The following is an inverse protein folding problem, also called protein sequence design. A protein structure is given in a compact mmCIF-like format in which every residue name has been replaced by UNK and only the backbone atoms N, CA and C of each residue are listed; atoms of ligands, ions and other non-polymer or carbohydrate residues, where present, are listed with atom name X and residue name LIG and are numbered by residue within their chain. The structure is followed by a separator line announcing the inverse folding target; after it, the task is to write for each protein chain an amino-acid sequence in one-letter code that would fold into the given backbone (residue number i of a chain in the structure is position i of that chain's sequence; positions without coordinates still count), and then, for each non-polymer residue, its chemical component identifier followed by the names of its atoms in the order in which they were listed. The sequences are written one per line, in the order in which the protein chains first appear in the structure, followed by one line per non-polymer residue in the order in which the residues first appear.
data_IF_708888868527
#
_entry.id   IF_708888868527
#
_cell.length_a   1.000
_cell.length_b   1.000
_cell.length_c   1.000
_cell.angle_alpha   90.00
_cell.angle_beta   90.00
_cell.angle_gamma   90.00
#
_symmetry.space_group_name_H-M   'P 1'
#
loop_
_entity.id
_entity.type
_entity.pdbx_description
1 polymer ?
#
# COMPACT_ATOMS: atom_id res chain seq x y z
N UNK A 1 0.40 6.71 -3.76
CA UNK A 1 2.10 7.57 -4.66
C UNK A 1 3.26 6.56 -3.94
N UNK A 2 4.00 6.47 -4.69
CA UNK A 2 5.58 6.21 -4.67
C UNK A 2 6.48 7.25 -5.05
N UNK A 3 7.44 7.20 -4.63
CA UNK A 3 8.64 7.99 -4.86
C UNK A 3 10.04 7.69 -5.86
N UNK A 4 10.65 8.06 -6.87
CA UNK A 4 11.39 7.43 -7.73
C UNK A 4 12.18 8.89 -7.67
N UNK A 5 13.91 8.24 -7.99
CA UNK A 5 14.89 9.19 -7.74
C UNK A 5 15.22 10.09 -8.78
N UNK A 6 15.71 11.21 -8.59
CA UNK A 6 16.00 12.41 -9.88
C UNK A 6 17.01 11.89 -11.16
N UNK A 7 17.37 10.80 -11.27
CA UNK A 7 18.10 9.95 -12.34
C UNK A 7 17.05 9.23 -13.01
N UNK A 8 16.20 8.74 -12.47
CA UNK A 8 15.28 8.07 -13.35
C UNK A 8 13.94 8.87 -14.02
N UNK A 9 13.80 9.91 -13.16
CA UNK A 9 13.18 11.20 -13.74
C UNK A 9 13.04 12.27 -14.64
N UNK A 10 14.75 12.06 -14.72
CA UNK A 10 15.28 12.96 -15.68
C UNK A 10 15.38 12.36 -16.97
N UNK A 11 15.68 11.27 -17.21
CA UNK A 11 15.52 10.32 -18.16
C UNK A 11 14.02 10.00 -18.23
N UNK A 12 13.32 9.58 -17.61
CA UNK A 12 11.50 9.54 -18.22
C UNK A 12 10.85 10.65 -17.33
N UNK A 13 10.80 11.69 -17.65
CA UNK A 13 10.02 12.63 -17.09
C UNK A 13 8.42 12.49 -16.71
N UNK A 14 8.12 12.97 -15.89
CA UNK A 14 6.37 12.63 -15.72
C UNK A 14 5.63 13.29 -16.39
N UNK A 15 4.78 12.82 -16.96
CA UNK A 15 3.76 13.84 -18.05
C UNK A 15 2.56 14.87 -17.34
N UNK A 16 3.37 16.00 -16.91
CA UNK A 16 2.75 16.98 -16.09
C UNK A 16 1.41 17.80 -17.58
N UNK A 17 0.43 17.50 -16.93
CA UNK A 17 -0.49 18.82 -17.55
C UNK A 17 -0.19 19.94 -17.63
N UNK A 18 0.03 20.83 -19.11
CA UNK A 18 0.58 21.95 -19.11
C UNK A 18 -1.04 23.38 -19.45
N UNK A 19 -1.36 24.02 -19.09
CA UNK A 19 -2.15 24.88 -19.82
C UNK A 19 -2.40 25.28 -21.05
N UNK A 20 -2.98 25.55 -22.10
CA UNK A 20 -2.06 26.81 -23.27
C UNK A 20 -1.90 27.67 -22.62
N UNK A 21 -0.93 28.23 -23.78
CA UNK A 21 -0.25 29.53 -23.43
C UNK A 21 0.61 30.13 -24.35
N UNK A 22 -0.23 31.40 -24.59
CA UNK A 22 -0.04 32.02 -26.42
C UNK A 22 -0.81 31.00 -27.46
N UNK A 23 0.05 30.73 -28.43
CA UNK A 23 0.20 29.88 -29.79
C UNK A 23 0.31 28.60 -28.93
N UNK A 24 1.18 28.27 -28.21
CA UNK A 24 0.93 26.77 -27.57
C UNK A 24 -0.51 26.36 -27.42
N UNK A 25 -0.44 25.21 -27.82
CA UNK A 25 -1.64 24.14 -27.24
C UNK A 25 -1.79 23.59 -25.80
N UNK A 26 -2.70 23.37 -25.47
CA UNK A 26 -2.64 22.58 -23.89
C UNK A 26 -2.03 21.15 -23.98
N UNK A 27 -1.33 20.87 -23.43
CA UNK A 27 -1.06 19.22 -23.02
C UNK A 27 -1.41 18.66 -22.23
N UNK A 28 -2.38 17.57 -22.12
CA UNK A 28 -2.50 16.74 -21.92
C UNK A 28 -1.80 16.29 -20.47
N UNK A 29 -2.38 16.32 -19.37
CA UNK A 29 -1.71 15.31 -17.85
C UNK A 29 -1.42 13.83 -18.41
N UNK A 30 -0.86 13.09 -17.84
CA UNK A 30 -0.27 11.57 -17.98
C UNK A 30 -1.93 10.96 -16.81
N UNK A 31 -1.73 9.75 -16.98
CA UNK A 31 -2.50 8.99 -15.79
C UNK A 31 -2.44 9.46 -14.69
N UNK A 32 -2.94 9.36 -13.40
CA UNK A 32 -3.39 9.51 -12.38
C UNK A 32 -3.54 8.06 -11.85
N UNK A 33 -3.35 8.25 -10.43
CA UNK A 33 -4.14 6.96 -9.34
C UNK A 33 -6.01 7.27 -9.36
N UNK A 34 -6.06 8.89 -9.51
CA UNK A 34 -8.10 8.61 -9.06
C UNK A 34 -8.20 8.06 -11.07
N UNK A 35 -7.97 7.70 -11.99
CA UNK A 35 -8.43 7.12 -13.16
C UNK A 35 -7.69 5.82 -13.19
N UNK A 36 -6.32 5.13 -12.77
CA UNK A 36 -6.23 3.64 -13.00
C UNK A 36 -7.50 2.64 -12.87
N UNK A 37 -7.95 3.19 -11.69
CA UNK A 37 -8.93 1.74 -11.30
C UNK A 37 -10.48 1.87 -12.64
N UNK A 38 -10.79 3.18 -13.04
CA UNK A 38 -11.80 3.02 -14.01
C UNK A 38 -11.19 2.54 -15.57
N UNK A 39 -9.95 2.69 -15.64
CA UNK A 39 -9.09 2.33 -16.97
C UNK A 39 -8.83 1.24 -16.78
N UNK A 40 -8.83 0.33 -15.70
CA UNK A 40 -8.31 -1.50 -16.18
C UNK A 40 -9.04 -1.74 -15.27
N UNK A 41 -9.71 -2.44 -14.31
CA UNK A 41 -10.75 -3.07 -13.71
C UNK A 41 -12.17 -3.50 -14.50
N UNK A 42 -12.85 -2.89 -15.34
CA UNK A 42 -13.88 -3.15 -16.25
C UNK A 42 -13.70 -3.35 -17.08
N UNK A 43 -12.38 -3.88 -17.48
CA UNK A 43 -11.39 -4.29 -19.00
C UNK A 43 -10.65 -5.59 -18.69
N UNK A 44 -11.16 -6.08 -17.74
CA UNK A 44 -9.83 -7.52 -17.18
C UNK A 44 -10.62 -8.41 -16.38
N UNK A 45 -9.80 -9.87 -16.41
CA UNK A 45 -10.81 -10.69 -16.02
C UNK A 45 -9.53 -11.88 -15.09
N UNK A 46 -8.37 -11.21 -15.33
CA UNK A 46 -6.93 -11.39 -14.10
C UNK A 46 -5.74 -10.61 -13.80
N UNK A 47 -5.24 -10.56 -13.07
CA UNK A 47 -4.29 -9.77 -11.96
C UNK A 47 -3.23 -9.37 -13.52
N UNK A 48 -2.92 -10.40 -14.06
CA UNK A 48 -1.74 -10.75 -15.05
C UNK A 48 -2.68 -9.65 -16.06
N UNK A 49 -3.69 -9.92 -16.75
CA UNK A 49 -4.07 -9.23 -17.55
C UNK A 49 -4.59 -7.64 -17.15
N UNK A 50 -4.48 -7.06 -16.11
CA UNK A 50 -4.52 -5.87 -15.09
C UNK A 50 -2.94 -5.39 -15.55
N UNK A 51 -2.06 -5.78 -15.00
CA UNK A 51 -0.77 -5.51 -15.05
C UNK A 51 -0.59 -5.28 -16.27
N UNK A 52 -0.70 -6.02 -17.26
CA UNK A 52 -0.28 -6.15 -18.91
C UNK A 52 -1.15 -4.86 -19.48
N UNK A 53 -2.12 -4.60 -19.47
CA UNK A 53 -3.13 -3.24 -19.53
C UNK A 53 -2.66 -2.08 -19.00
N UNK A 54 -2.47 -1.89 -17.89
CA UNK A 54 -2.10 -0.79 -17.05
C UNK A 54 -0.79 -0.43 -17.54
N UNK A 55 0.13 -1.22 -17.88
CA UNK A 55 1.62 -0.74 -18.47
C UNK A 55 1.66 -0.54 -19.80
N UNK A 56 0.56 -1.36 -20.78
CA UNK A 56 0.59 -0.53 -22.04
C UNK A 56 -0.55 0.89 -22.06
N UNK A 57 -1.54 1.55 -21.28
CA UNK A 57 -1.46 2.56 -21.13
C UNK A 57 -0.77 3.30 -20.36
N UNK A 58 0.32 3.04 -19.92
CA UNK A 58 1.62 3.95 -19.24
C UNK A 58 2.23 4.13 -20.27
N UNK A 59 2.68 3.23 -21.50
CA UNK A 59 3.67 3.36 -22.00
C UNK A 59 3.22 4.36 -23.19
N UNK A 60 1.72 4.09 -23.36
CA UNK A 60 1.20 5.39 -24.25
C UNK A 60 1.09 6.69 -24.42
N UNK A 61 0.47 6.98 -22.93
CA UNK A 61 0.15 8.09 -22.28
C UNK A 61 1.09 8.75 -21.11
N UNK A 62 1.64 7.88 -20.53
CA UNK A 62 2.27 8.08 -19.61
C UNK A 62 1.95 8.54 -18.43
N UNK A 63 2.49 8.97 -17.20
CA UNK A 63 1.90 9.46 -15.87
C UNK A 63 2.51 10.43 -15.20
N UNK A 64 1.65 11.11 -14.53
CA UNK A 64 1.83 12.59 -14.00
C UNK A 64 2.53 12.28 -12.73
N UNK A 65 2.42 11.50 -12.04
CA UNK A 65 2.63 10.50 -10.68
C UNK A 65 3.13 9.30 -10.30
N UNK A 66 3.92 8.82 -9.80
CA UNK A 66 4.66 7.59 -9.01
C UNK A 66 3.83 6.73 -8.30
N UNK A 67 3.04 5.71 -8.62
CA UNK A 67 2.53 4.87 -7.87
C UNK A 67 2.94 3.29 -8.23
N UNK A 68 2.40 2.66 -7.13
CA UNK A 68 2.56 1.05 -7.03
C UNK A 68 1.16 1.03 -6.50
N UNK A 69 0.98 -0.47 -7.60
CA UNK A 69 -0.38 -0.81 -7.72
C UNK A 69 -0.71 -2.29 -7.54
N UNK A 70 -1.24 -2.73 -6.68
CA UNK A 70 -1.62 -4.77 -6.73
C UNK A 70 -2.07 -4.86 -7.38
N UNK A 71 -2.80 -5.91 -7.73
CA UNK A 71 -3.68 -6.44 -8.63
C UNK A 71 -3.97 -8.06 -8.07
N UNK A 72 -4.62 -8.12 -7.93
CA UNK A 72 -4.84 -9.94 -7.53
C UNK A 72 -6.40 -10.50 -8.03
N UNK A 73 -6.26 -11.62 -8.16
CA UNK A 73 -7.02 -12.94 -8.54
C UNK A 73 -7.40 -14.10 -7.48
N UNK A 74 -8.03 -15.33 -8.05
CA UNK A 74 -7.77 -16.31 -6.87
C UNK A 74 -6.96 -16.87 -7.08
N UNK A 75 -5.82 -16.73 -8.30
CA UNK A 75 -4.77 -17.96 -8.39
C UNK A 75 -3.41 -17.13 -8.09
N UNK A 76 -3.54 -15.72 -7.98
CA UNK A 76 -2.12 -14.75 -8.15
C UNK A 76 -2.51 -13.31 -7.86
N UNK A 77 -1.27 -12.69 -7.31
CA UNK A 77 -1.05 -11.43 -6.93
C UNK A 77 0.01 -10.74 -7.91
N UNK A 78 0.15 -9.60 -8.19
CA UNK A 78 1.18 -8.97 -8.86
C UNK A 78 1.10 -7.25 -7.96
N UNK A 79 1.96 -7.18 -7.95
CA UNK A 79 2.55 -5.78 -8.05
C UNK A 79 3.61 -4.94 -8.66
N UNK A 80 2.68 -3.63 -9.33
CA UNK A 80 3.56 -2.60 -10.30
C UNK A 80 3.75 -1.70 -9.76
N UNK A 81 5.03 -1.50 -10.35
CA UNK A 81 5.77 0.03 -9.95
C UNK A 81 6.16 1.22 -10.90
N UNK A 82 5.63 2.11 -11.34
CA UNK A 82 5.46 2.77 -12.32
C UNK A 82 7.26 3.45 -11.77
N UNK A 83 8.23 3.79 -12.77
CA UNK A 83 9.30 3.98 -11.69
C UNK A 83 9.45 5.59 -12.89
N UNK A 84 8.98 5.94 -13.51
CA UNK A 84 9.46 7.23 -14.87
C UNK A 84 7.98 7.47 -15.42
N UNK A 85 7.82 8.45 -15.97
CA UNK A 85 6.93 8.96 -16.86
C UNK A 85 5.77 8.04 -17.88
N UNK A 86 6.42 7.17 -17.99
CA UNK A 86 6.23 5.82 -19.30
C UNK A 86 6.57 4.43 -18.97
N UNK A 87 7.86 4.48 -18.55
CA UNK A 87 8.38 3.28 -17.82
C UNK A 87 8.01 2.34 -16.29
N UNK A 88 7.61 1.16 -16.17
CA UNK A 88 7.19 0.54 -15.38
C UNK A 88 7.66 -0.96 -15.19
N UNK A 89 7.95 -1.04 -13.80
CA UNK A 89 7.92 -2.63 -13.56
C UNK A 89 6.81 -3.55 -12.29
N UNK A 90 6.37 -4.57 -12.92
CA UNK A 90 5.98 -5.64 -12.16
C UNK A 90 6.73 -6.98 -11.72
N UNK A 91 6.01 -7.30 -10.29
CA UNK A 91 6.54 -8.49 -10.29
C UNK A 91 5.17 -9.83 -9.36
N UNK A 92 5.40 -10.78 -9.81
CA UNK A 92 4.14 -11.44 -9.29
C UNK A 92 5.27 -12.13 -7.67
N UNK A 93 4.18 -11.94 -6.68
CA UNK A 93 4.15 -11.82 -5.70
C UNK A 93 4.04 -13.37 -5.28
N UNK A 94 5.45 -14.21 -4.57
CA UNK A 94 5.28 -15.98 -4.61
C UNK A 94 3.90 -16.27 -3.55
N UNK A 95 3.53 -17.16 -3.71
CA UNK A 95 2.09 -17.39 -2.63
C UNK A 95 2.49 -17.91 -1.25
N UNK A 96 3.67 -18.02 -1.05
CA UNK A 96 3.91 -17.76 0.94
C UNK A 96 4.23 -16.82 1.50
N UNK A 97 4.12 -15.74 0.53
CA UNK A 97 5.36 -14.15 1.13
C UNK A 97 3.63 -13.31 1.21
N UNK A 98 4.07 -12.18 2.42
CA UNK A 98 3.69 -10.63 1.73
C UNK A 98 4.33 -9.81 1.59
N UNK A 99 3.48 -8.45 1.12
CA UNK A 99 4.54 -7.60 0.38
C UNK A 99 4.22 -6.63 1.62
N UNK A 100 5.24 -5.69 1.99
CA UNK A 100 5.10 -4.43 2.86
C UNK A 100 5.31 -3.53 1.65
N UNK A 101 4.76 -2.17 1.18
CA UNK A 101 5.00 -1.22 0.79
C UNK A 101 4.54 -0.12 1.16
N UNK A 102 5.63 0.99 1.62
CA UNK A 102 5.01 2.21 1.66
C UNK A 102 5.23 3.50 0.68
N UNK A 103 5.31 4.35 1.31
CA UNK A 103 5.26 5.58 -0.28
C UNK A 103 6.86 5.36 -1.30
N UNK A 104 7.33 4.48 -1.18
CA UNK A 104 8.87 4.60 -1.56
C UNK A 104 8.41 3.00 -2.76
N UNK A 105 9.51 3.26 -3.59
CA UNK A 105 10.02 1.70 -4.65
C UNK A 105 10.10 0.62 -3.18
N UNK A 106 9.93 -0.37 -3.61
CA UNK A 106 9.95 -1.38 -3.01
C UNK A 106 10.41 -3.07 -3.77
N UNK A 107 10.05 -2.99 -4.63
CA UNK A 107 10.41 -4.35 -5.75
C UNK A 107 12.50 -4.02 -5.13
N UNK A 108 13.03 -4.91 -4.58
CA UNK A 108 14.57 -5.53 -4.57
C UNK A 108 14.91 -6.28 -5.42
N UNK A 109 14.34 -7.24 -6.11
CA UNK A 109 15.08 -7.88 -7.13
C UNK A 109 14.29 -7.83 -8.22
N UNK A 110 14.88 -8.03 -9.34
CA UNK A 110 14.09 -8.32 -10.64
C UNK A 110 14.92 -9.07 -12.01
N UNK A 111 14.52 -9.58 -12.53
CA UNK A 111 15.21 -10.62 -13.31
C UNK A 111 14.37 -10.43 -14.70
N UNK A 112 15.37 -9.42 -15.57
CA UNK A 112 15.44 -9.33 -16.45
C UNK A 112 15.44 -10.18 -17.72
N UNK A 113 15.63 -11.40 -17.50
CA UNK A 113 15.77 -12.57 -18.52
C UNK A 113 14.70 -13.26 -18.32
N UNK A 114 13.69 -13.31 -17.37
CA UNK A 114 12.29 -13.81 -17.24
C UNK A 114 11.35 -12.99 -18.27
N UNK A 115 11.89 -11.55 -17.37
CA UNK A 115 10.77 -10.75 -18.13
C UNK A 115 10.68 -10.02 -19.96
N UNK A 116 11.83 -10.34 -20.18
CA UNK A 116 12.02 -10.52 -21.98
C UNK A 116 11.99 -11.52 -22.02
N UNK A 117 11.71 -12.51 -21.77
CA UNK A 117 11.14 -14.20 -22.33
C UNK A 117 10.26 -14.62 -21.73
N UNK A 118 10.44 -15.67 -20.44
CA UNK A 118 9.22 -16.59 -20.09
C UNK A 118 7.77 -15.79 -19.55
N UNK A 119 8.74 -14.40 -18.92
CA UNK A 119 7.46 -13.67 -18.06
C UNK A 119 6.39 -14.40 -17.29
N UNK A 120 7.38 -15.50 -16.56
CA UNK A 120 5.93 -16.31 -15.35
C UNK A 120 5.86 -15.40 -14.47
N UNK A 121 7.19 -14.70 -13.93
CA UNK A 121 7.10 -13.68 -12.42
C UNK A 121 7.33 -12.14 -12.16
N UNK A 122 8.04 -11.78 -13.87
CA UNK A 122 8.37 -10.37 -14.06
C UNK A 122 7.88 -10.07 -15.39
N UNK A 123 6.94 -8.31 -15.25
CA UNK A 123 6.60 -7.87 -16.39
C UNK A 123 6.95 -6.40 -16.56
N UNK A 124 7.45 -5.66 -17.53
CA UNK A 124 8.08 -4.70 -17.60
C UNK A 124 7.42 -3.86 -18.91
N UNK A 125 7.85 -2.56 -18.81
CA UNK A 125 8.19 -1.89 -20.28
C UNK A 125 9.23 -2.41 -21.37
N UNK A 126 8.57 -2.25 -22.90
CA UNK A 126 9.10 -3.28 -23.63
C UNK A 126 10.44 -2.81 -23.89
N UNK A 127 11.02 -1.49 -23.57
CA UNK A 127 12.12 -1.13 -23.70
C UNK A 127 13.27 -0.85 -22.80
N UNK A 128 12.97 -1.39 -21.40
CA UNK A 128 13.21 -0.95 -19.88
C UNK A 128 15.15 -1.36 -19.86
N UNK A 129 15.05 -2.66 -20.93
CA UNK A 129 16.27 -2.83 -20.56
C UNK A 129 17.31 -2.21 -21.44
N UNK A 130 16.85 -1.50 -22.62
CA UNK A 130 17.69 -0.36 -23.51
C UNK A 130 17.35 0.56 -22.42
N UNK A 131 16.39 0.89 -21.54
CA UNK A 131 16.41 2.42 -21.01
C UNK A 131 17.57 2.69 -20.04
N UNK A 132 17.73 1.23 -19.24
CA UNK A 132 18.18 1.26 -17.95
C UNK A 132 20.18 1.38 -18.38
N UNK A 133 20.12 0.84 -19.71
CA UNK A 133 21.61 0.38 -20.47
C UNK A 133 21.73 2.00 -20.56
N UNK A 134 20.57 2.64 -21.35
CA UNK A 134 21.55 4.09 -22.18
C UNK A 134 21.51 5.08 -21.16
N UNK A 135 20.66 5.26 -19.76
CA UNK A 135 20.98 6.49 -19.06
C UNK A 135 21.47 5.75 -17.56
N UNK A 136 22.44 4.41 -17.70
CA UNK A 136 22.98 4.05 -16.20
C UNK A 136 22.57 3.89 -15.11
N UNK A 137 21.32 2.94 -15.20
CA UNK A 137 20.57 3.98 -13.93
C UNK A 137 21.16 2.39 -13.25
N UNK A 138 21.68 1.35 -13.78
CA UNK A 138 21.53 -0.03 -12.81
C UNK A 138 23.23 0.27 -12.21
N UNK A 139 23.12 0.23 -11.01
CA UNK A 139 24.27 0.62 -9.79
C UNK A 139 25.27 -0.69 -9.71
N UNK A 140 24.42 -2.11 -9.57
CA UNK A 140 24.46 -3.37 -8.96
C UNK A 140 26.11 -3.58 -9.42
N UNK A 141 26.90 -3.60 -8.95
CA UNK A 141 28.68 -4.87 -9.45
C UNK A 141 28.55 -5.93 -9.66
N UNK A 142 27.19 -7.00 -9.21
CA UNK A 142 27.17 -7.78 -9.40
C UNK A 142 26.26 -8.53 -10.78
N UNK A 143 26.04 -7.21 -11.46
CA UNK A 143 25.12 -7.75 -12.77
C UNK A 143 23.47 -8.23 -12.02
N UNK A 144 23.30 -8.48 -10.77
CA UNK A 144 21.95 -8.56 -10.56
C UNK A 144 21.31 -6.95 -10.05
N UNK A 145 19.84 -6.49 -11.52
CA UNK A 145 19.04 -5.50 -10.69
C UNK A 145 18.26 -5.53 -9.84
N UNK A 146 18.63 -4.40 -8.70
CA UNK A 146 17.47 -4.20 -7.36
C UNK A 146 17.29 -2.89 -8.16
N UNK A 147 15.66 -3.02 -8.63
CA UNK A 147 15.18 -1.92 -9.04
C UNK A 147 14.63 -1.06 -7.44
N UNK A 148 14.86 -1.05 -6.35
CA UNK A 148 14.84 0.07 -5.34
C UNK A 148 16.25 1.19 -5.62
N UNK A 149 17.48 0.45 -5.44
CA UNK A 149 18.64 0.91 -5.68
C UNK A 149 18.80 1.63 -6.87
N UNK A 150 18.20 1.42 -7.77
CA UNK A 150 18.78 1.71 -9.25
C UNK A 150 17.47 3.05 -9.86
N UNK A 151 16.04 2.85 -9.17
CA UNK A 151 15.16 3.86 -9.43
C UNK A 151 14.64 4.46 -8.18
N UNK A 152 14.50 3.78 -6.92
CA UNK A 152 13.90 4.79 -5.74
C UNK A 152 14.46 5.25 -4.85
N UNK A 153 13.90 6.31 -4.44
CA UNK A 153 14.17 7.46 -3.53
C UNK A 153 14.79 6.75 -2.31
N UNK A 154 15.59 7.71 -1.87
CA UNK A 154 16.83 6.96 -0.29
C UNK A 154 17.00 8.34 0.48
N UNK A 155 16.12 9.42 0.47
CA UNK A 155 16.67 10.37 1.29
C UNK A 155 16.48 10.36 2.81
N UNK A 156 16.83 11.54 3.22
CA UNK A 156 16.37 11.57 4.86
C UNK A 156 14.79 11.88 5.08
N UNK A 157 13.92 12.17 4.00
CA UNK A 157 12.30 11.92 4.76
C UNK A 157 11.89 10.99 4.47
N UNK A 158 12.46 9.92 3.61
CA UNK A 158 12.00 8.85 3.94
C UNK A 158 11.87 7.55 5.04
N UNK A 159 13.57 8.07 5.43
CA UNK A 159 14.03 7.63 6.92
C UNK A 159 12.80 8.14 7.74
N UNK A 160 12.06 9.29 7.77
CA UNK A 160 10.80 9.87 8.57
C UNK A 160 9.47 9.47 8.33
N UNK A 161 9.10 9.18 7.03
CA UNK A 161 8.41 8.70 6.37
C UNK A 161 7.81 7.32 6.10
N UNK A 162 8.84 6.63 5.29
CA UNK A 162 8.30 5.56 4.72
C UNK A 162 9.19 4.08 5.01
N UNK A 163 10.33 3.94 5.48
CA UNK A 163 11.59 2.95 6.02
C UNK A 163 10.55 2.55 7.70
N UNK A 164 10.34 3.57 8.18
CA UNK A 164 10.10 3.09 9.40
C UNK A 164 8.69 2.55 9.14
N UNK A 165 7.75 2.64 8.65
CA UNK A 165 6.14 2.01 8.20
C UNK A 165 6.61 1.25 8.28
N UNK A 166 7.62 0.30 7.29
CA UNK A 166 7.61 -0.87 6.89
C UNK A 166 8.84 -2.01 7.75
N UNK A 167 9.46 -1.09 8.10
CA UNK A 167 9.79 -1.65 9.68
C UNK A 167 9.15 -2.38 10.11
N UNK A 168 8.13 -1.08 10.73
CA UNK A 168 7.34 -1.74 12.41
C UNK A 168 6.01 -2.81 11.38
N UNK A 169 5.86 -2.67 10.17
CA UNK A 169 5.06 -3.97 10.02
C UNK A 169 5.76 -5.08 9.38
N UNK A 170 7.03 -5.35 9.11
CA UNK A 170 7.73 -6.31 8.86
C UNK A 170 8.22 -6.75 10.52
N UNK A 171 8.44 -6.42 11.05
CA UNK A 171 8.39 -6.85 12.62
C UNK A 171 7.44 -7.07 13.60
N UNK A 172 5.99 -6.77 13.10
CA UNK A 172 4.80 -7.06 13.36
C UNK A 172 4.74 -8.87 13.36
N UNK A 173 4.57 -8.70 11.95
CA UNK A 173 4.79 -9.90 10.94
C UNK A 173 5.99 -11.20 11.10
N UNK A 174 6.99 -10.49 11.31
CA UNK A 174 8.18 -11.60 11.57
C UNK A 174 9.19 -11.09 13.49
N UNK A 175 8.50 -11.56 14.07
CA UNK A 175 9.13 -10.89 15.22
C UNK A 175 10.10 -11.58 15.97
N UNK A 176 10.37 -12.41 15.51
CA UNK A 176 11.59 -13.89 15.71
C UNK A 176 12.97 -14.05 14.72
N UNK A 177 12.17 -13.65 13.23
CA UNK A 177 13.18 -13.88 12.37
C UNK A 177 14.45 -13.25 12.32
N UNK A 178 14.32 -12.34 12.28
CA UNK A 178 15.74 -11.04 12.26
C UNK A 178 15.57 -10.24 14.19
N UNK A 179 16.96 -9.63 14.22
CA UNK A 179 16.29 -8.29 15.48
C UNK A 179 16.01 -7.32 15.41
N UNK A 180 15.30 -6.97 15.70
CA UNK A 180 14.77 -5.84 15.47
C UNK A 180 14.84 -4.44 16.03
N UNK A 181 15.54 -4.59 17.24
CA UNK A 181 16.34 -3.91 18.47
C UNK A 181 17.91 -4.17 19.21
N UNK A 182 17.90 -2.62 19.48
CA UNK A 182 19.42 -2.87 20.44
C UNK A 182 20.32 -2.42 19.29
N UNK A 183 21.76 -2.83 19.85
CA UNK A 183 23.10 -2.85 18.87
C UNK A 183 23.12 -3.54 17.46
N UNK A 184 22.20 -4.63 17.90
CA UNK A 184 22.60 -5.68 17.15
C UNK A 184 21.67 -6.24 16.11
N UNK A 185 20.73 -4.96 16.02
CA UNK A 185 19.57 -5.25 15.27
C UNK A 185 20.30 -5.37 13.37
N UNK A 186 19.55 -6.49 12.81
CA UNK A 186 19.73 -6.57 11.46
C UNK A 186 19.20 -5.43 10.86
N UNK A 187 17.91 -4.85 11.26
CA UNK A 187 17.11 -3.82 10.58
C UNK A 187 16.79 -3.11 11.74
N UNK A 188 16.89 -1.64 11.29
CA UNK A 188 16.59 -0.53 12.53
C UNK A 188 15.20 0.24 10.94
N UNK A 189 14.18 1.24 11.85
CA UNK A 189 13.51 2.08 11.24
C UNK A 189 14.27 2.68 9.66
N UNK A 190 15.12 3.39 10.00
CA UNK A 190 15.69 4.08 8.86
C UNK A 190 16.83 2.80 7.41
N UNK A 191 16.13 1.89 7.78
CA UNK A 191 17.14 0.57 6.90
C UNK A 191 16.55 1.14 5.67
N UNK A 192 17.20 0.79 4.24
CA UNK A 192 16.86 1.33 3.68
C UNK A 192 16.77 -0.44 2.56
N UNK A 193 17.71 -1.47 2.95
CA UNK A 193 17.36 -2.48 2.84
C UNK A 193 16.96 -3.35 3.64
N UNK A 194 15.60 -3.40 4.07
CA UNK A 194 13.89 -3.98 4.39
C UNK A 194 14.09 -4.75 3.17
N UNK A 195 13.71 -6.11 3.54
CA UNK A 195 12.97 -7.07 2.33
C UNK A 195 11.62 -6.27 1.60
N UNK A 196 11.01 -6.44 0.62
CA UNK A 196 10.25 -6.42 -0.83
C UNK A 196 9.27 -7.56 0.17
N UNK A 197 9.82 -8.48 0.65
CA UNK A 197 8.92 -9.85 0.77
C UNK A 197 9.44 -10.81 1.87
N UNK A 198 8.23 -11.18 2.68
CA UNK A 198 8.68 -12.18 3.55
C UNK A 198 7.90 -13.42 3.86
N UNK A 199 8.32 -14.62 4.16
CA UNK A 199 7.26 -15.48 4.65
C UNK A 199 6.94 -15.09 6.20
N UNK A 200 5.51 -14.89 6.41
CA UNK A 200 5.35 -14.56 7.80
C UNK A 200 5.64 -15.67 9.15
N UNK A 201 5.67 -15.34 9.84
CA UNK A 201 6.24 -16.26 11.38
C UNK A 201 4.31 -17.28 11.57
N UNK A 202 3.56 -16.49 10.64
CA UNK A 202 2.14 -17.16 11.28
C UNK A 202 1.23 -16.42 10.16
N UNK A 203 -0.10 -17.67 9.97
CA UNK A 203 -1.25 -16.94 8.93
C UNK A 203 -1.72 -15.44 9.51
N UNK A 204 -1.62 -14.80 7.95
CA UNK A 204 -2.10 -13.39 8.73
C UNK A 204 -3.70 -13.44 8.40
N UNK A 205 -4.20 -12.79 9.61
CA UNK A 205 -5.74 -12.54 9.13
C UNK A 205 -6.07 -11.27 9.36
N UNK A 206 -7.14 -10.96 8.36
CA UNK A 206 -7.79 -9.31 8.49
C UNK A 206 -7.83 -8.88 9.58
N UNK A 207 -8.00 -8.66 10.52
CA UNK A 207 -7.81 -8.10 11.93
C UNK A 207 -6.42 -8.32 12.26
N UNK A 208 -5.13 -8.82 11.81
CA UNK A 208 -3.43 -8.47 11.63
C UNK A 208 -3.73 -6.97 10.75
N UNK A 209 -3.94 -7.17 9.30
CA UNK A 209 -3.81 -6.20 8.36
C UNK A 209 -4.26 -5.01 9.06
N UNK A 210 -5.93 -5.14 9.69
CA UNK A 210 -6.30 -3.59 10.43
C UNK A 210 -5.41 -2.90 11.59
N UNK A 211 -4.71 -4.17 11.98
CA UNK A 211 -4.39 -3.27 13.46
C UNK A 211 -3.22 -2.59 12.86
N UNK A 212 -2.37 -3.68 11.64
CA UNK A 212 -0.68 -2.47 11.05
C UNK A 212 -1.26 -1.53 10.60
N UNK A 213 -2.01 -1.84 9.75
CA UNK A 213 -2.78 -0.49 8.35
C UNK A 213 -3.23 0.74 9.60
N UNK A 214 -3.69 0.60 10.97
CA UNK A 214 -4.02 1.26 12.14
C UNK A 214 -3.07 1.67 12.92
N UNK A 215 -1.41 1.12 12.81
CA UNK A 215 -0.36 1.48 13.84
C UNK A 215 0.43 2.59 13.95
N UNK A 216 0.53 2.69 15.30
CA UNK A 216 1.01 4.12 15.52
C UNK A 216 2.47 3.84 15.98
N UNK A 217 3.15 2.93 15.74
CA UNK A 217 4.57 1.99 16.23
C UNK A 217 3.75 2.02 18.10
N UNK A 218 3.32 1.45 18.18
CA UNK A 218 2.47 1.41 19.50
C UNK A 218 3.21 0.16 20.33
N UNK A 219 3.75 0.09 21.40
CA UNK A 219 4.66 -0.74 21.81
C UNK A 219 6.05 -0.29 21.96
N UNK A 220 6.70 0.55 21.18
CA UNK A 220 7.87 0.78 20.88
C UNK A 220 8.42 2.33 21.41
N UNK A 221 9.46 2.99 21.50
CA UNK A 221 10.05 4.20 21.98
C UNK A 221 9.07 5.42 21.07
N UNK A 222 8.66 5.23 19.57
CA UNK A 222 8.35 6.07 18.72
C UNK A 222 6.80 6.59 18.59
N UNK A 223 6.46 5.49 19.38
CA UNK A 223 4.77 6.01 19.56
C UNK A 223 4.58 7.39 20.09
N UNK A 224 3.71 7.90 19.13
CA UNK A 224 3.06 9.48 19.41
C UNK A 224 2.21 9.42 20.88
N UNK A 225 1.59 8.87 21.03
CA UNK A 225 0.86 8.45 22.37
C UNK A 225 1.43 8.02 23.79
N UNK A 226 2.87 7.38 23.67
CA UNK A 226 3.83 7.00 24.51
C UNK A 226 3.49 7.72 25.85
N UNK A 227 2.88 7.30 27.16
CA UNK A 227 3.02 7.82 28.44
C UNK A 227 4.07 7.89 29.47
N UNK A 228 4.46 6.67 29.40
CA UNK A 228 5.82 6.59 30.27
C UNK A 228 7.06 6.38 29.85
N UNK A 229 8.08 5.96 30.49
CA UNK A 229 9.21 6.06 30.35
C UNK A 229 10.36 6.82 29.45
N UNK A 230 11.31 6.57 28.87
CA UNK A 230 11.75 7.75 27.56
C UNK A 230 10.53 7.92 26.37
N UNK A 231 10.64 9.57 26.43
CA UNK A 231 10.13 10.05 25.35
C UNK A 231 11.02 11.01 24.11
N UNK A 232 12.08 10.36 24.70
CA UNK A 232 12.98 11.14 23.63
C UNK A 232 12.85 11.27 21.82
N UNK A 233 11.89 9.63 21.63
CA UNK A 233 11.74 9.48 20.15
C UNK A 233 10.41 9.32 20.01
N UNK A 234 9.87 9.84 20.78
CA UNK A 234 8.24 10.34 20.79
C UNK A 234 8.05 10.72 19.20
N UNK A 235 7.06 10.11 18.94
CA UNK A 235 6.56 10.63 17.26
C UNK A 235 7.69 10.85 16.76
N UNK A 236 8.84 10.33 16.59
CA UNK A 236 9.81 10.42 15.58
C UNK A 236 9.79 10.41 14.10
N UNK A 237 8.68 9.36 13.89
CA UNK A 237 8.21 8.74 12.99
C UNK A 237 6.31 8.88 12.07
N UNK A 238 6.52 9.16 10.99
CA UNK A 238 5.04 9.08 10.59
C UNK A 238 4.38 7.94 11.03
N UNK A 239 3.53 7.77 11.81
CA UNK A 239 2.06 6.77 11.81
C UNK A 239 1.70 5.75 10.72
N UNK A 240 1.22 5.22 10.72
CA UNK A 240 0.66 4.43 9.55
C UNK A 240 -0.71 4.65 9.80
N UNK A 241 -1.31 4.26 10.89
CA UNK A 241 -2.58 4.84 11.40
C UNK A 241 -2.79 6.28 11.61
N UNK A 242 -3.24 7.27 11.10
CA UNK A 242 -2.90 8.62 11.93
C UNK A 242 -4.87 9.16 11.84
N UNK A 243 -5.08 10.36 12.67
CA UNK A 243 -6.69 10.73 12.30
C UNK A 243 -6.97 11.46 11.79
N UNK A 244 -6.09 11.77 9.72
CA UNK A 244 -6.39 12.69 9.02
C UNK A 244 -6.76 11.09 7.59
N UNK A 245 -6.70 10.15 7.98
CA UNK A 245 -6.92 8.55 7.17
C UNK A 245 -8.38 8.91 6.69
N UNK A 246 -8.90 8.33 5.26
CA UNK A 246 -9.90 8.98 4.89
C UNK A 246 -11.01 7.47 4.91
N UNK A 247 -10.11 6.23 4.51
CA UNK A 247 -10.48 5.30 4.30
C UNK A 247 -9.18 3.79 4.24
N UNK A 248 -9.66 3.02 4.53
CA UNK A 248 -8.93 1.53 4.31
C UNK A 248 -9.90 0.50 3.99
N UNK A 249 -9.06 -0.09 3.01
CA UNK A 249 -9.87 -1.68 2.35
C UNK A 249 -9.06 -2.37 2.49
N UNK A 250 -9.52 -3.60 3.00
CA UNK A 250 -8.91 -5.43 2.68
C UNK A 250 -9.84 -5.91 1.90
N UNK A 251 -9.16 -6.42 0.93
CA UNK A 251 -9.68 -7.16 -0.37
C UNK A 251 -9.12 -8.30 -0.41
N UNK A 252 -10.20 -9.34 0.12
CA UNK A 252 -10.21 -10.91 0.52
C UNK A 252 -10.69 -11.52 -0.72
N UNK A 253 -9.42 -12.59 -1.19
CA UNK A 253 -9.85 -13.29 -1.84
C UNK A 253 -9.79 -14.67 -1.30
N UNK A 254 -11.15 -15.63 -1.62
CA UNK A 254 -10.88 -16.96 -0.81
C UNK A 254 -11.42 -17.75 -1.74
N UNK A 255 -9.98 -18.89 -2.34
CA UNK A 255 -10.27 -19.58 -3.45
C UNK A 255 -11.21 -20.79 -3.25
N UNK A 256 -11.06 -21.15 -1.65
CA UNK A 256 -11.58 -22.39 -1.49
C UNK A 256 -13.12 -22.22 -1.13
N UNK A 257 -14.17 -20.70 -1.32
CA UNK A 257 -14.88 -20.42 -1.44
C UNK A 257 -15.90 -20.45 -2.69
N UNK A 258 -17.20 -20.95 -2.94
CA UNK A 258 -17.34 -20.59 -4.34
C UNK A 258 -17.52 -19.14 -4.83
N UNK A 259 -17.96 -19.06 -5.79
CA UNK A 259 -17.45 -17.89 -6.33
C UNK A 259 -18.54 -16.57 -5.87
N UNK A 260 -20.02 -17.01 -5.65
CA UNK A 260 -20.37 -15.94 -4.75
C UNK A 260 -20.51 -15.02 -3.83
N UNK A 261 -19.14 -16.07 -2.93
CA UNK A 261 -18.72 -15.36 -1.64
C UNK A 261 -17.45 -15.69 -1.82
N UNK A 262 -16.64 -15.95 -2.54
CA UNK A 262 -14.93 -15.30 -2.64
C UNK A 262 -14.45 -14.41 -2.21
N UNK A 263 -15.01 -13.45 -2.51
CA UNK A 263 -14.54 -11.84 -2.64
C UNK A 263 -15.34 -11.36 -1.36
N UNK A 264 -14.27 -10.89 -0.37
CA UNK A 264 -14.93 -10.09 0.78
C UNK A 264 -13.71 -8.92 0.66
N UNK A 265 -14.64 -7.86 0.65
CA UNK A 265 -13.88 -6.33 1.11
C UNK A 265 -14.28 -6.07 2.68
N UNK A 266 -13.25 -5.87 3.15
CA UNK A 266 -13.33 -5.22 4.64
C UNK A 266 -12.93 -3.47 4.54
N UNK A 267 -13.76 -3.05 5.42
CA UNK A 267 -14.18 -1.53 4.66
C UNK A 267 -13.59 -0.81 6.39
N UNK A 268 -13.00 0.16 6.31
CA UNK A 268 -13.34 1.05 7.87
C UNK A 268 -13.35 2.10 6.82
N UNK A 269 -13.62 3.55 7.44
CA UNK A 269 -13.91 4.70 6.63
C UNK A 269 -13.47 5.58 8.00
N UNK A 270 -13.04 7.04 7.62
CA UNK A 270 -12.45 7.98 8.75
C UNK A 270 -11.32 7.34 8.94
N UNK A 271 -10.78 8.00 9.96
CA UNK A 271 -10.18 7.45 11.10
C UNK A 271 -9.63 6.13 11.36
N UNK A 272 -8.69 5.29 10.93
CA UNK A 272 -8.65 3.98 10.95
C UNK A 272 -8.58 3.37 12.48
N UNK A 273 -7.32 4.03 12.95
CA UNK A 273 -6.62 4.37 14.23
C UNK A 273 -7.54 4.21 15.45
N UNK A 274 -9.02 4.97 15.22
CA UNK A 274 -9.67 4.85 16.10
C UNK A 274 -11.25 3.91 15.67
N UNK A 275 -11.35 3.44 14.90
CA UNK A 275 -12.58 2.59 14.20
C UNK A 275 -12.00 0.80 13.51
N UNK A 276 -13.18 0.53 12.94
CA UNK A 276 -13.23 -0.88 12.93
C UNK A 276 -13.53 -0.75 11.67
N UNK A 277 -13.53 -2.42 10.90
CA UNK A 277 -13.91 -2.57 9.37
C UNK A 277 -15.03 -3.54 9.61
N UNK A 278 -15.80 -2.90 8.54
CA UNK A 278 -17.02 -4.52 8.25
C UNK A 278 -16.89 -4.35 6.81
N UNK A 279 -17.46 -6.17 7.16
CA UNK A 279 -17.14 -6.95 5.61
C UNK A 279 -18.15 -6.61 4.44
N UNK A 280 -17.73 -6.56 3.42
CA UNK A 280 -18.87 -7.04 2.06
C UNK A 280 -18.37 -7.72 1.03
N UNK A 281 -19.26 -8.95 0.82
CA UNK A 281 -19.33 -9.33 -0.25
C UNK A 281 -19.06 -8.53 -1.60
N UNK A 282 -18.29 -9.10 -2.55
CA UNK A 282 -17.94 -7.61 -3.84
C UNK A 282 -19.25 -7.68 -4.74
N UNK A 283 -20.57 -9.23 -4.65
CA UNK A 283 -21.29 -9.26 -5.21
C UNK A 283 -22.58 -8.41 -4.51
N UNK A 284 -22.44 -7.85 -3.47
CA UNK A 284 -23.77 -6.87 -2.85
C UNK A 284 -24.83 -6.08 -3.89
N UNK A 285 -25.59 -6.10 -4.35
CA UNK A 285 -26.14 -5.24 -4.88
C UNK A 285 -26.45 -3.39 -4.50
N UNK A 286 -26.23 -3.85 -2.71
CA UNK A 286 -26.91 -2.51 -2.41
C UNK A 286 -26.09 -2.73 -0.36
N UNK A 287 -25.36 -1.19 -0.55
CA UNK A 287 -25.03 -1.59 0.51
C UNK A 287 -25.41 -0.46 1.61
N UNK A 288 -25.53 -1.10 2.93
CA UNK A 288 -26.56 -0.12 4.26
C UNK A 288 -26.32 1.46 3.81
N UNK A 289 -26.91 2.00 4.42
CA UNK A 289 -27.79 3.39 3.57
C UNK A 289 -26.57 4.52 4.89
N UNK A 290 -26.92 3.56 5.90
CA UNK A 290 -25.86 4.24 7.35
C UNK A 290 -24.07 4.62 7.06
N UNK A 291 -23.97 3.59 6.00
CA UNK A 291 -22.39 3.55 4.66
C UNK A 291 -22.05 4.43 3.79
N UNK A 292 -23.32 4.64 3.24
CA UNK A 292 -23.90 4.97 2.02
C UNK A 292 -24.10 6.64 1.36
N UNK A 293 -24.96 7.23 2.77
CA UNK A 293 -25.41 8.16 2.92
C UNK A 293 -24.36 9.56 3.25
N UNK A 294 -23.15 9.30 3.27
CA UNK A 294 -22.08 10.30 3.27
C UNK A 294 -22.16 11.80 2.97
N UNK A 295 -22.76 13.34 3.51
CA UNK A 295 -22.71 14.29 2.74
C UNK A 295 -21.28 15.62 3.26
N UNK A 296 -21.46 16.29 2.93
CA UNK A 296 -20.20 17.11 3.30
C UNK A 296 -21.11 18.07 4.75
N UNK A 297 -22.03 17.85 5.75
CA UNK A 297 -22.64 17.70 6.69
C UNK A 297 -21.94 16.73 8.01
N UNK A 298 -21.15 17.65 8.72
CA UNK A 298 -21.32 16.73 10.00
C UNK A 298 -22.65 16.00 10.58
N UNK A 299 -22.45 14.63 10.83
CA UNK A 299 -24.24 14.33 11.22
C UNK A 299 -23.28 12.61 12.19
N UNK A 300 -24.46 12.29 12.99
CA UNK A 300 -24.00 10.70 13.72
C UNK A 300 -25.20 9.90 12.92
N UNK A 301 -25.86 10.42 11.56
CA UNK A 301 -26.59 9.31 10.95
C UNK A 301 -25.76 8.57 9.91
N UNK A 302 -24.65 8.52 9.55
CA UNK A 302 -23.67 8.04 8.84
C UNK A 302 -22.39 7.61 9.55
N UNK A 303 -22.00 6.67 9.04
CA UNK A 303 -20.65 5.73 9.58
C UNK A 303 -19.28 6.44 9.36
N UNK A 304 -19.12 7.32 8.31
CA UNK A 304 -18.36 8.22 8.36
C UNK A 304 -17.83 9.20 9.20
N UNK A 305 -19.36 10.16 9.40
CA UNK A 305 -18.84 11.37 10.36
C UNK A 305 -19.01 10.95 11.97
N UNK A 306 -19.16 9.59 11.95
CA UNK A 306 -19.78 8.86 13.40
C UNK A 306 -18.32 8.79 13.91
N UNK A 307 -16.98 8.11 12.76
CA UNK A 307 -16.01 7.21 13.25
C UNK A 307 -14.93 8.71 13.21
N UNK A 308 -15.39 10.22 12.74
CA UNK A 308 -14.77 10.97 12.64
C UNK A 308 -15.05 11.92 13.98
N UNK A 309 -15.86 11.50 14.55
CA UNK A 309 -16.27 12.32 16.04
C UNK A 309 -15.55 11.46 16.86
N UNK A 310 -15.52 10.16 16.72
CA UNK A 310 -15.21 8.99 17.96
C UNK A 310 -13.61 9.34 17.76
N UNK A 311 -12.88 9.84 16.68
CA UNK A 311 -11.31 9.68 15.85
C UNK A 311 -11.34 11.16 16.83
N UNK A 312 -11.71 12.57 17.14
CA UNK A 312 -11.77 13.68 17.20
C UNK A 312 -11.73 13.68 18.84
N UNK A 313 -12.37 13.01 19.81
CA UNK A 313 -12.50 12.78 21.28
C UNK A 313 -11.40 11.49 21.78
N UNK A 314 -11.16 10.73 20.58
CA UNK A 314 -10.17 9.54 21.29
C UNK A 314 -8.76 9.97 21.17
N UNK A 315 -8.36 10.88 20.09
CA UNK A 315 -6.60 11.06 20.04
C UNK A 315 -6.57 12.23 20.95
N UNK A 316 -7.49 12.98 21.43
CA UNK A 316 -7.04 13.89 22.64
C UNK A 316 -6.90 13.75 23.89
N UNK A 317 -7.39 12.03 24.00
CA UNK A 317 -7.16 11.18 25.45
C UNK A 317 -6.81 9.80 24.90
N UNK A 318 -5.93 9.65 24.17
CA UNK A 318 -6.08 8.41 23.38
C UNK A 318 -5.90 6.96 24.89
N UNK A 319 -4.78 7.04 25.67
CA UNK A 319 -4.58 6.66 27.08
C UNK A 319 -5.55 6.35 27.70
N UNK A 320 -6.75 6.88 27.56
CA UNK A 320 -7.98 7.32 28.88
C UNK A 320 -9.32 6.43 27.71
N UNK A 321 -8.74 6.38 26.20
CA UNK A 321 -9.98 6.00 25.75
C UNK A 321 -9.68 4.66 25.03
N UNK A 322 -8.25 4.25 24.85
CA UNK A 322 -8.13 3.01 24.26
C UNK A 322 -8.44 1.89 24.57
N UNK A 323 -8.98 1.71 25.86
CA UNK A 323 -9.60 0.06 26.54
C UNK A 323 -11.14 0.03 25.97
N UNK A 324 -11.97 1.84 25.13
CA UNK A 324 -13.05 1.33 25.04
C UNK A 324 -13.00 1.41 23.01
N UNK A 325 -11.97 1.77 22.80
CA UNK A 325 -11.69 1.52 21.57
C UNK A 325 -11.65 -0.02 20.89
N UNK A 326 -10.34 -0.46 21.59
CA UNK A 326 -9.86 -2.29 21.41
C UNK A 326 -11.30 -2.97 21.99
N UNK A 327 -12.34 -2.69 23.08
CA UNK A 327 -13.73 -3.33 22.88
C UNK A 327 -14.43 -2.74 21.54
N UNK A 328 -14.88 -2.13 21.13
CA UNK A 328 -15.49 -1.64 20.02
C UNK A 328 -15.36 -2.22 18.86
N UNK A 329 -13.90 -2.15 18.52
CA UNK A 329 -13.41 -2.57 17.86
C UNK A 329 -13.41 -3.85 17.40
N UNK A 330 -13.18 -4.65 18.99
CA UNK A 330 -13.63 -6.63 18.81
C UNK A 330 -14.81 -6.73 18.73
N UNK A 331 -15.77 -6.14 19.00
CA UNK A 331 -17.20 -6.03 19.27
C UNK A 331 -17.52 -6.26 18.21
N UNK A 332 -17.31 -5.37 16.82
CA UNK A 332 -17.40 -5.16 15.89
C UNK A 332 -17.62 -6.01 14.13
N UNK A 333 -15.43 -6.39 14.58
CA UNK A 333 -14.80 -7.64 14.21
C UNK A 333 -15.36 -8.78 14.25
N UNK A 334 -15.84 -8.95 15.73
CA UNK A 334 -16.32 -10.28 15.88
C UNK A 334 -17.58 -10.75 15.22
N UNK A 335 -18.53 -9.86 15.28
CA UNK A 335 -19.78 -9.57 14.83
C UNK A 335 -20.18 -9.98 13.16
N UNK A 336 -18.78 -8.75 12.71
CA UNK A 336 -18.35 -9.48 10.87
C UNK A 336 -17.90 -10.57 10.68
N UNK A 337 -17.11 -11.42 11.43
CA UNK A 337 -16.76 -12.40 11.51
C UNK A 337 -17.52 -13.67 11.47
N UNK A 338 -18.46 -13.56 12.05
CA UNK A 338 -19.98 -14.81 12.51
C UNK A 338 -21.01 -14.08 10.89
N UNK A 339 -20.64 -13.14 10.90
CA UNK A 339 -21.51 -13.37 9.58
C UNK A 339 -21.19 -13.52 8.04
N UNK A 340 -19.72 -13.42 8.11
CA UNK A 340 -19.16 -14.01 6.90
C UNK A 340 -18.94 -15.83 7.07
N UNK A 341 -19.00 -16.07 8.93
CA UNK A 341 -18.79 -17.59 8.89
C UNK A 341 -20.22 -18.31 8.59
N UNK A 342 -21.34 -17.18 8.50
CA UNK A 342 -22.92 -18.16 8.78
C UNK A 342 -23.43 -17.99 7.10
N UNK A 343 -22.91 -16.92 6.52
CA UNK A 343 -23.24 -16.57 4.69
C UNK A 343 -22.28 -17.50 4.61
N UNK A 344 -20.76 -18.30 4.64
CA UNK A 344 -20.05 -19.19 3.51
C UNK A 344 -20.50 -20.53 4.10
#
# INVERSE_FOLDING_TARGET
TITSNPRVLGADPLVEYQPAKGEKPEVPGGIGEEDIVYLVLPYIHSAREGVLRLGSLLEQYGTYEMNGIAFQDVNEIWWLETIGGHHWIARRVPDDVYVVMPNQLGIDSFDLEDAFGAQENYLCSADLREFIAKNHLDLSLDGALNPRDAFGSHDDADHVYNTPRAWYMLRYLNPRTWVWEGADADYTPMSDDLPWCMVPERKVTPEDIKYMLSSHYQGTPYDPYLSYGDKSAKGAYRSIGINRNDFMALLQMRPDQPEESRAVEWVAYASNAFNTMVPFYANVERTPEYLANTTGTVSTDNFYWTSRLIAAMADASYNKSLFHLERYEEAVLSAGRALVNQYD
#
